data_IF_401630260512
#
_entry.id   IF_401630260512
#
_cell.length_a   1.000
_cell.length_b   1.000
_cell.length_c   1.000
_cell.angle_alpha   90.00
_cell.angle_beta   90.00
_cell.angle_gamma   90.00
#
_symmetry.space_group_name_H-M   'P 1'
#
loop_
_entity.id
_entity.type
_entity.pdbx_description
1 polymer ?
#
# COMPACT_ATOMS: atom_id res chain seq x y z
N UNK A 1 -3.97 9.86 -17.00
CA UNK A 1 -5.17 10.46 -16.49
C UNK A 1 -5.55 9.25 -15.28
N UNK A 2 -5.37 9.92 -13.93
CA UNK A 2 -6.08 8.65 -13.05
C UNK A 2 -7.25 8.26 -13.02
N UNK A 3 -7.86 7.05 -13.31
CA UNK A 3 -9.32 6.72 -13.06
C UNK A 3 -9.65 6.70 -12.13
N UNK A 4 -10.34 7.58 -11.53
CA UNK A 4 -11.15 7.35 -10.14
C UNK A 4 -11.88 6.17 -9.84
N UNK A 5 -11.47 5.47 -9.09
CA UNK A 5 -11.76 4.15 -9.04
C UNK A 5 -12.88 4.72 -7.68
N UNK A 6 -14.09 3.76 -8.16
CA UNK A 6 -15.17 4.20 -7.00
C UNK A 6 -15.00 3.28 -5.75
N UNK A 7 -14.82 3.99 -4.85
CA UNK A 7 -14.80 3.67 -3.03
C UNK A 7 -15.68 2.45 -2.98
N UNK A 8 -15.54 1.64 -2.70
CA UNK A 8 -16.78 -0.26 -2.60
C UNK A 8 -16.41 -0.19 -1.15
N UNK A 9 -17.31 1.02 -0.63
CA UNK A 9 -17.52 0.53 0.78
C UNK A 9 -18.05 -0.99 1.18
N UNK A 10 -18.41 -1.58 0.67
CA UNK A 10 -18.88 -3.26 0.91
C UNK A 10 -16.88 -4.24 0.53
N UNK A 11 -16.47 -3.45 0.74
CA UNK A 11 -14.62 -4.20 0.66
C UNK A 11 -13.72 -3.32 2.31
N UNK A 12 -14.67 -2.09 2.93
CA UNK A 12 -14.20 -1.35 3.89
C UNK A 12 -13.10 -0.34 3.10
N UNK A 13 -12.96 -0.44 2.29
CA UNK A 13 -12.09 0.65 1.10
C UNK A 13 -11.41 1.93 1.61
N UNK A 14 -10.86 2.26 2.97
CA UNK A 14 -10.09 3.43 3.59
C UNK A 14 -8.83 3.82 3.14
N UNK A 15 -8.92 4.53 2.26
CA UNK A 15 -7.40 4.98 1.58
C UNK A 15 -6.52 5.94 2.11
N UNK A 16 -5.64 5.36 2.73
CA UNK A 16 -4.35 6.35 3.72
C UNK A 16 -4.07 7.50 2.84
N UNK A 17 -4.55 8.61 3.25
CA UNK A 17 -3.54 9.87 2.32
C UNK A 17 -2.72 10.91 3.29
N UNK A 18 -2.49 10.58 4.84
CA UNK A 18 -1.85 11.50 5.17
C UNK A 18 -0.45 10.95 4.86
N UNK A 19 0.69 12.11 3.92
CA UNK A 19 2.14 11.46 4.47
C UNK A 19 2.72 11.72 5.57
N UNK A 20 2.39 12.30 6.76
CA UNK A 20 3.00 12.33 7.78
C UNK A 20 2.19 10.59 8.50
N UNK A 21 1.03 10.27 8.64
CA UNK A 21 0.90 8.98 8.99
C UNK A 21 1.72 8.04 8.34
N UNK A 22 1.61 7.86 6.92
CA UNK A 22 2.63 7.20 5.97
C UNK A 22 4.39 7.21 6.41
N UNK A 23 5.07 8.13 6.80
CA UNK A 23 6.17 7.97 7.03
C UNK A 23 6.42 7.58 8.10
N UNK A 24 5.45 7.57 9.05
CA UNK A 24 5.52 7.30 11.20
C UNK A 24 5.60 5.63 10.05
N UNK A 25 4.25 4.81 10.05
CA UNK A 25 4.31 3.63 9.49
C UNK A 25 5.48 2.92 8.67
N UNK A 26 5.97 3.51 7.72
CA UNK A 26 6.83 3.18 7.31
C UNK A 26 8.43 3.21 7.97
N UNK A 27 8.76 4.21 9.29
CA UNK A 27 9.58 4.66 9.91
C UNK A 27 9.96 3.30 10.75
N UNK A 28 8.36 3.17 12.05
CA UNK A 28 8.17 1.94 12.52
C UNK A 28 8.43 0.32 12.38
N UNK A 29 8.55 0.00 11.53
CA UNK A 29 8.43 -1.16 10.41
C UNK A 29 9.78 -1.36 10.15
N UNK A 30 10.83 -0.23 9.88
CA UNK A 30 12.10 -0.14 9.61
C UNK A 30 12.60 -1.31 8.55
N UNK A 31 11.72 -1.26 7.45
CA UNK A 31 12.25 -1.96 6.46
C UNK A 31 13.70 -1.64 5.92
N UNK A 32 14.32 -3.04 5.49
CA UNK A 32 15.40 -3.25 4.67
C UNK A 32 15.40 -3.96 3.63
N UNK A 33 16.80 -3.73 2.78
CA UNK A 33 16.61 -4.30 1.01
C UNK A 33 16.74 -5.84 0.88
N UNK A 34 17.10 -6.70 1.89
CA UNK A 34 16.70 -7.96 2.22
C UNK A 34 15.26 -8.46 2.38
N UNK A 35 14.51 -7.38 3.29
CA UNK A 35 13.17 -8.11 3.86
C UNK A 35 12.48 -8.39 2.41
N UNK A 36 11.56 -9.59 2.97
CA UNK A 36 10.39 -9.97 1.69
C UNK A 36 8.92 -9.11 2.76
N UNK A 37 8.65 -8.41 2.09
CA UNK A 37 6.90 -7.77 2.70
C UNK A 37 5.52 -8.71 2.08
N UNK A 38 5.15 -8.63 2.51
CA UNK A 38 3.54 -9.59 2.33
C UNK A 38 2.49 -7.95 2.34
N UNK A 39 1.95 -7.16 1.68
CA UNK A 39 1.12 -6.42 1.63
C UNK A 39 -0.24 -6.78 1.70
N UNK A 40 -1.13 -6.58 2.30
CA UNK A 40 -3.03 -6.91 2.67
C UNK A 40 -3.88 -5.84 2.35
N UNK A 41 -3.81 -5.57 0.91
CA UNK A 41 -4.86 -4.79 0.74
C UNK A 41 -4.05 -3.34 0.96
N UNK A 42 -3.26 -3.32 -0.85
CA UNK A 42 -2.75 -2.71 -1.28
C UNK A 42 -3.43 -1.17 -1.45
N UNK A 43 -4.19 -1.13 -1.93
CA UNK A 43 -5.38 -0.28 -2.60
C UNK A 43 -4.97 0.51 -2.92
N UNK A 44 -4.63 2.12 -3.40
CA UNK A 44 -3.93 2.49 -4.23
C UNK A 44 -2.65 3.14 -4.04
N UNK A 45 -2.11 2.23 -2.80
CA UNK A 45 -0.27 2.05 -3.08
C UNK A 45 0.62 3.35 -2.06
N UNK A 46 -0.88 3.31 -1.36
CA UNK A 46 -0.13 4.56 -0.38
C UNK A 46 1.49 4.32 0.66
N UNK A 47 1.33 2.83 1.09
CA UNK A 47 2.56 2.23 1.53
C UNK A 47 3.05 1.12 0.52
N UNK A 48 2.61 0.98 -0.44
CA UNK A 48 3.15 0.00 -1.43
C UNK A 48 4.55 0.87 -2.31
N UNK A 49 3.99 2.59 -2.33
CA UNK A 49 5.28 3.25 -3.06
C UNK A 49 6.29 3.96 -2.65
N UNK A 50 6.65 3.80 -0.57
CA UNK A 50 7.19 4.26 0.05
C UNK A 50 7.91 2.83 -0.09
N UNK A 51 7.34 1.67 0.77
CA UNK A 51 8.40 0.20 0.62
C UNK A 51 9.28 0.16 -0.44
N UNK A 52 8.69 0.31 -1.60
CA UNK A 52 9.09 0.04 -3.01
C UNK A 52 10.79 0.51 -3.00
N UNK A 53 10.99 1.91 -2.65
CA UNK A 53 12.21 2.62 -2.32
C UNK A 53 13.47 2.25 -1.19
N UNK A 54 12.80 1.09 -0.42
CA UNK A 54 13.48 0.69 0.69
C UNK A 54 13.90 -0.86 0.48
N UNK A 55 12.91 -2.11 -0.04
CA UNK A 55 12.95 -3.33 -0.36
C UNK A 55 13.14 -3.56 -1.34
N UNK A 56 13.60 -4.77 -1.83
CA UNK A 56 13.47 -5.69 -3.15
C UNK A 56 12.65 -6.15 -3.94
N UNK A 57 11.68 -6.60 -2.62
CA UNK A 57 10.67 -7.40 -3.19
C UNK A 57 9.20 -7.35 -1.95
N UNK A 58 8.34 -6.75 -2.90
CA UNK A 58 6.74 -6.90 -1.82
C UNK A 58 6.06 -7.64 -2.68
N UNK A 59 5.33 -8.36 -2.08
CA UNK A 59 4.03 -9.36 -2.68
C UNK A 59 2.30 -8.35 -1.93
N UNK A 60 1.83 -8.11 -3.13
CA UNK A 60 0.53 -7.53 -2.62
C UNK A 60 -0.79 -8.67 -2.91
N UNK A 61 -1.20 -8.80 -1.86
CA UNK A 61 -2.61 -9.18 -2.26
C UNK A 61 -4.10 -8.45 -1.98
N UNK A 62 -4.69 -8.10 -2.54
CA UNK A 62 -5.74 -7.63 -3.39
C UNK A 62 -7.13 -8.11 -3.52
N UNK A 63 -8.07 -7.63 -2.82
CA UNK A 63 -9.67 -8.69 -3.08
C UNK A 63 -10.20 -7.61 -3.99
N UNK A 64 -10.24 -6.77 -4.32
CA UNK A 64 -11.24 -5.79 -4.99
C UNK A 64 -10.33 -6.01 -6.88
N UNK A 65 -11.25 -6.64 -7.83
CA UNK A 65 -10.54 -7.33 -8.91
C UNK A 65 -10.32 -5.68 -9.94
N UNK A 66 -10.81 -4.43 -9.77
CA UNK A 66 -10.50 -3.31 -10.04
C UNK A 66 -9.42 -2.51 -9.77
N UNK A 67 -8.49 -3.28 -8.96
CA UNK A 67 -7.29 -2.68 -7.95
C UNK A 67 -6.11 -3.75 -8.44
N UNK A 68 -6.22 -4.52 -9.43
CA UNK A 68 -5.09 -6.02 -9.49
C UNK A 68 -5.13 -5.72 -11.06
#
# INVERSE_FOLDING_TARGET
MATKHPFRKKWGQNFLKDPNVITKTIKCLEPNNKDMILEIGPGDGALTDQLYKKVHHIHGVEIDPYLI
#
